data_IF_577265991460
#
_entry.id   IF_577265991460
#
_cell.length_a   1.000
_cell.length_b   1.000
_cell.length_c   1.000
_cell.angle_alpha   90.00
_cell.angle_beta   90.00
_cell.angle_gamma   90.00
#
_symmetry.space_group_name_H-M   'P 1'
#
loop_
_entity.id
_entity.type
_entity.pdbx_description
1 polymer ?
#
# COMPACT_ATOMS: atom_id res chain seq x y z
N UNK A 1 -10.78 0.94 30.03
CA UNK A 1 -11.16 2.27 28.86
C UNK A 1 -12.03 1.57 27.84
N UNK A 2 -13.41 2.01 27.09
CA UNK A 2 -13.81 1.22 26.38
C UNK A 2 -13.16 1.84 25.17
N UNK A 3 -13.41 0.96 24.19
CA UNK A 3 -12.37 1.11 22.69
C UNK A 3 -12.79 2.33 21.89
N UNK A 4 -13.88 3.06 22.15
CA UNK A 4 -14.14 3.94 21.46
C UNK A 4 -12.98 5.28 21.97
N UNK A 5 -12.65 5.45 23.25
CA UNK A 5 -11.96 5.97 23.98
C UNK A 5 -10.60 5.82 23.37
N UNK A 6 -10.46 4.58 23.34
CA UNK A 6 -8.99 3.72 23.00
C UNK A 6 -8.51 4.69 21.80
N UNK A 7 -9.51 4.09 20.63
CA UNK A 7 -9.27 4.78 19.08
C UNK A 7 -9.20 5.88 19.37
N UNK A 8 -9.74 6.85 19.91
CA UNK A 8 -9.67 8.55 19.76
C UNK A 8 -8.34 8.77 20.47
N UNK A 9 -8.07 8.23 21.09
CA UNK A 9 -6.98 8.62 22.03
C UNK A 9 -5.46 8.32 21.12
N UNK A 10 -5.48 6.96 20.74
CA UNK A 10 -4.70 6.88 19.51
C UNK A 10 -5.04 7.31 18.20
N UNK A 11 -6.19 7.72 17.61
CA UNK A 11 -5.76 9.24 16.64
C UNK A 11 -5.34 10.31 16.95
N UNK A 12 -6.42 10.34 18.53
CA UNK A 12 -5.27 11.95 18.69
C UNK A 12 -3.50 12.20 18.89
N UNK A 13 -2.80 11.17 19.38
CA UNK A 13 -1.82 10.49 19.70
C UNK A 13 -1.10 10.65 18.00
N UNK A 14 -1.54 10.00 17.50
CA UNK A 14 -0.84 9.39 15.97
C UNK A 14 -0.86 10.94 15.09
N UNK A 15 -2.35 11.52 15.24
CA UNK A 15 -1.84 12.94 14.56
C UNK A 15 -1.15 14.21 15.41
N UNK A 16 -1.16 13.54 16.77
CA UNK A 16 0.22 14.77 17.28
C UNK A 16 1.15 14.64 17.11
N UNK A 17 1.74 13.06 16.82
CA UNK A 17 2.97 12.72 16.49
C UNK A 17 3.04 13.11 15.02
N UNK A 18 2.37 12.96 14.14
CA UNK A 18 2.22 13.44 12.97
C UNK A 18 2.83 15.03 12.48
N UNK A 19 1.71 16.02 13.35
CA UNK A 19 2.04 17.56 13.96
C UNK A 19 3.36 17.66 13.85
N UNK A 20 4.04 17.36 15.07
CA UNK A 20 5.32 17.20 16.18
C UNK A 20 6.44 16.96 14.88
N UNK A 21 6.23 16.49 14.21
CA UNK A 21 7.12 15.72 12.49
C UNK A 21 7.04 16.73 11.83
N UNK A 22 6.04 17.37 11.61
CA UNK A 22 6.03 18.22 10.35
C UNK A 22 6.23 19.77 11.03
N UNK A 23 6.27 19.84 12.02
CA UNK A 23 6.67 21.15 12.66
C UNK A 23 8.21 21.48 12.69
N UNK A 24 8.78 19.83 13.35
CA UNK A 24 10.48 20.02 13.26
C UNK A 24 11.28 19.70 12.11
N UNK A 25 10.78 19.46 11.18
CA UNK A 25 11.64 19.12 9.97
C UNK A 25 11.99 20.46 8.99
N UNK A 26 11.03 20.94 9.07
CA UNK A 26 11.87 22.22 8.36
C UNK A 26 12.13 22.24 6.67
N UNK A 27 11.72 21.09 6.02
CA UNK A 27 11.99 20.95 4.67
C UNK A 27 13.00 19.21 4.27
N UNK A 28 14.09 18.71 5.48
CA UNK A 28 14.50 17.83 5.47
C UNK A 28 13.60 16.46 6.44
N UNK A 29 12.25 16.31 6.13
CA UNK A 29 11.62 15.61 6.73
C UNK A 29 11.75 13.65 6.16
N UNK A 30 11.58 12.98 7.34
CA UNK A 30 11.82 11.62 7.29
C UNK A 30 10.69 11.17 6.46
N UNK A 31 10.35 11.81 5.76
CA UNK A 31 8.62 11.48 5.01
C UNK A 31 8.39 12.58 4.03
N UNK A 32 9.53 13.13 2.94
CA UNK A 32 9.28 13.85 2.02
C UNK A 32 8.11 14.70 1.73
N UNK A 33 7.69 15.17 2.76
CA UNK A 33 6.48 16.09 2.95
C UNK A 33 4.87 15.19 2.96
N UNK A 34 5.04 13.79 2.55
CA UNK A 34 4.00 13.49 3.08
C UNK A 34 3.67 13.34 4.72
N UNK A 35 4.76 13.08 5.38
CA UNK A 35 4.18 12.77 7.10
C UNK A 35 3.92 11.64 7.59
N UNK A 36 3.41 11.34 8.59
CA UNK A 36 3.32 10.14 9.30
C UNK A 36 1.97 9.89 8.71
N UNK A 37 0.84 10.12 8.20
CA UNK A 37 -0.66 9.92 7.93
C UNK A 37 -0.78 11.04 6.55
N UNK A 38 -0.32 10.60 5.44
CA UNK A 38 -0.52 10.77 3.93
C UNK A 38 -1.82 11.23 3.79
N UNK A 39 -2.79 10.48 4.34
CA UNK A 39 -4.20 10.64 3.97
C UNK A 39 -4.91 10.79 5.30
N UNK A 40 -5.76 12.30 5.47
CA UNK A 40 -6.17 11.76 7.25
C UNK A 40 -7.66 12.88 7.04
N UNK A 41 -9.15 12.11 6.77
CA UNK A 41 -10.30 12.37 6.50
C UNK A 41 -11.35 12.87 8.20
N UNK A 42 -9.57 12.81 9.89
CA UNK A 42 -10.96 13.33 10.49
C UNK A 42 -10.70 14.49 11.46
N UNK A 43 -10.11 15.09 10.28
CA UNK A 43 -9.61 16.64 11.66
C UNK A 43 -10.81 17.88 12.09
N UNK A 44 -12.14 17.29 11.73
CA UNK A 44 -13.50 17.85 12.52
C UNK A 44 -13.77 16.95 13.60
N UNK A 45 -13.23 15.54 13.13
CA UNK A 45 -14.28 14.31 14.47
C UNK A 45 -12.86 14.62 15.66
N UNK A 46 -11.61 14.22 15.61
CA UNK A 46 -10.53 14.18 16.70
C UNK A 46 -9.33 15.33 16.78
N UNK A 47 -9.67 15.56 17.83
CA UNK A 47 -8.71 16.66 18.08
C UNK A 47 -7.54 16.31 18.30
N UNK A 48 -6.31 16.79 17.60
CA UNK A 48 -4.92 15.91 17.69
C UNK A 48 -4.52 16.41 19.02
N UNK A 49 -3.44 15.76 19.74
CA UNK A 49 -2.60 15.92 20.87
C UNK A 49 -1.73 17.21 20.16
N UNK A 50 -1.48 18.20 21.04
CA UNK A 50 0.05 18.77 20.87
C UNK A 50 1.06 18.31 21.74
N UNK A 51 2.13 18.43 20.90
CA UNK A 51 3.60 17.56 21.37
C UNK A 51 4.54 18.92 21.21
N UNK A 52 5.42 19.24 22.21
CA UNK A 52 6.42 20.02 22.14
C UNK A 52 7.91 19.16 22.08
N UNK A 53 7.92 18.08 22.43
CA UNK A 53 8.61 16.65 22.60
C UNK A 53 8.40 15.69 22.60
N UNK A 54 8.88 14.75 21.59
CA UNK A 54 9.30 13.38 21.60
C UNK A 54 8.68 12.46 22.62
N UNK A 55 9.53 13.05 23.83
CA UNK A 55 9.34 12.24 25.04
C UNK A 55 7.67 12.13 26.04
N UNK A 56 7.09 13.35 25.36
CA UNK A 56 5.46 13.36 26.07
C UNK A 56 4.83 12.20 24.85
N UNK A 57 4.99 12.49 23.71
CA UNK A 57 4.25 11.62 22.52
C UNK A 57 4.25 9.88 23.21
N UNK A 58 5.89 9.45 23.66
CA UNK A 58 6.55 8.01 23.79
C UNK A 58 5.74 8.17 25.10
N UNK A 59 5.69 8.69 25.93
CA UNK A 59 4.49 8.73 27.36
C UNK A 59 2.85 8.03 27.02
N UNK A 60 2.70 8.71 26.28
CA UNK A 60 1.22 8.69 25.75
C UNK A 60 0.97 7.44 25.32
N UNK A 61 1.86 6.90 24.24
CA UNK A 61 1.97 5.50 23.71
C UNK A 61 2.38 4.27 24.34
N UNK A 62 2.59 4.52 24.99
CA UNK A 62 3.21 3.70 26.33
C UNK A 62 1.66 3.57 27.42
N UNK A 63 1.07 4.60 27.46
CA UNK A 63 -0.25 4.90 28.14
C UNK A 63 -1.36 3.94 27.33
N UNK A 64 -1.21 4.11 26.07
CA UNK A 64 -2.12 3.35 25.62
C UNK A 64 -2.05 2.18 25.21
N UNK A 65 -0.39 1.49 25.29
CA UNK A 65 -0.59 0.59 25.66
C UNK A 65 -0.76 -0.59 26.55
N UNK A 66 -0.31 0.52 27.74
CA UNK A 66 -0.88 -0.07 28.78
C UNK A 66 -2.57 -0.78 29.24
N UNK A 67 -3.63 0.56 28.46
CA UNK A 67 -4.51 0.35 28.60
C UNK A 67 -5.16 -0.88 27.40
N UNK A 68 -4.46 -1.24 26.67
CA UNK A 68 -4.82 -2.43 25.46
C UNK A 68 -4.83 -3.48 26.33
N UNK A 69 -4.66 -4.01 27.33
CA UNK A 69 -4.56 -5.06 28.55
C UNK A 69 -6.26 -5.63 28.64
N UNK A 70 -6.68 -4.31 29.11
CA UNK A 70 -8.31 -4.27 29.38
C UNK A 70 -9.16 -4.43 27.64
N UNK A 71 -8.56 -4.64 27.00
CA UNK A 71 -9.09 -5.36 25.69
C UNK A 71 -9.45 -6.67 25.84
N UNK A 72 -10.27 -7.33 25.14
CA UNK A 72 -10.47 -8.75 24.91
C UNK A 72 -9.69 -9.06 23.94
N UNK A 73 -9.01 -10.17 24.20
CA UNK A 73 -8.09 -10.81 22.66
C UNK A 73 -8.75 -10.94 21.89
N UNK A 74 -8.26 -10.91 20.54
CA UNK A 74 -8.90 -10.41 19.56
C UNK A 74 -8.81 -9.36 18.39
N UNK A 75 -9.07 -9.81 17.12
CA UNK A 75 -8.68 -8.50 15.89
C UNK A 75 -8.59 -7.60 16.30
N UNK A 76 -9.02 -6.60 17.10
CA UNK A 76 -9.48 -5.39 17.59
C UNK A 76 -7.86 -5.24 18.37
N UNK A 77 -7.95 -6.07 19.18
CA UNK A 77 -6.68 -5.63 20.18
C UNK A 77 -5.02 -6.06 19.61
N UNK A 78 -5.39 -6.84 18.65
CA UNK A 78 -4.19 -6.82 17.39
C UNK A 78 -4.04 -6.08 16.75
N UNK A 79 -4.65 -5.24 16.20
CA UNK A 79 -4.60 -4.62 15.36
C UNK A 79 -4.18 -3.09 16.49
N UNK A 80 -4.40 -3.26 17.35
CA UNK A 80 -4.28 -1.66 18.35
C UNK A 80 -2.42 -1.99 18.93
N UNK A 81 -2.60 -2.99 19.11
CA UNK A 81 -1.06 -3.53 19.47
C UNK A 81 0.27 -2.98 19.17
N UNK A 82 -0.45 -3.78 17.27
CA UNK A 82 0.57 -2.95 16.25
C UNK A 82 0.76 -1.98 15.81
N UNK A 83 -0.33 -1.35 15.95
CA UNK A 83 -0.80 0.16 15.61
C UNK A 83 0.33 1.44 16.74
N UNK A 84 0.32 1.03 17.95
CA UNK A 84 1.05 1.42 19.17
C UNK A 84 2.56 1.01 19.28
N UNK A 85 2.85 -0.20 18.82
CA UNK A 85 4.27 -0.53 18.49
C UNK A 85 5.20 0.23 16.98
N UNK A 86 3.88 0.25 16.31
CA UNK A 86 4.65 0.95 15.07
C UNK A 86 4.95 2.38 15.35
N UNK A 87 3.92 2.74 15.72
CA UNK A 87 4.21 4.59 16.52
C UNK A 87 4.88 4.71 17.34
N UNK A 88 5.65 3.34 18.29
CA UNK A 88 6.46 4.28 18.95
C UNK A 88 7.60 3.43 18.30
N UNK A 89 8.21 3.00 17.20
CA UNK A 89 9.43 2.90 16.71
C UNK A 89 9.28 4.23 16.10
N UNK A 90 8.71 4.87 15.25
CA UNK A 90 7.96 5.95 14.86
C UNK A 90 8.69 7.00 15.05
N UNK A 91 8.04 7.03 16.32
CA UNK A 91 8.58 7.86 17.64
C UNK A 91 10.28 8.22 17.61
N UNK A 92 10.31 6.92 17.89
CA UNK A 92 12.24 6.50 17.68
C UNK A 92 12.84 6.97 16.89
N UNK A 93 12.81 6.61 15.76
CA UNK A 93 13.25 7.21 14.75
C UNK A 93 12.92 8.95 14.53
N UNK A 94 11.98 8.87 14.81
CA UNK A 94 12.04 10.95 14.87
C UNK A 94 13.09 11.54 15.54
N UNK A 95 12.87 11.05 16.93
CA UNK A 95 13.90 11.14 18.01
C UNK A 95 15.52 10.95 17.74
N UNK A 96 16.01 11.25 16.48
CA UNK A 96 17.09 10.36 16.44
C UNK A 96 17.96 9.03 16.48
N UNK A 97 16.70 7.95 16.75
CA UNK A 97 17.18 6.82 16.90
C UNK A 97 17.56 5.92 15.81
N UNK A 98 18.13 5.09 15.39
CA UNK A 98 18.72 4.87 14.47
C UNK A 98 18.61 2.86 14.71
N UNK A 99 16.99 2.42 14.28
CA UNK A 99 17.08 1.35 14.88
C UNK A 99 17.37 0.57 12.68
N UNK A 100 17.64 -0.98 13.44
CA UNK A 100 17.76 -1.88 12.15
C UNK A 100 17.33 -2.08 10.97
N UNK A 101 17.45 -2.22 9.64
CA UNK A 101 16.59 -2.27 8.74
C UNK A 101 15.29 -3.69 8.91
N UNK A 102 15.90 -4.60 9.44
CA UNK A 102 14.60 -5.35 10.40
C UNK A 102 13.67 -5.30 10.87
N UNK A 103 14.32 -4.04 12.07
CA UNK A 103 13.50 -3.96 13.19
C UNK A 103 12.69 -2.96 12.31
N UNK A 104 12.56 -1.94 11.71
CA UNK A 104 11.78 -1.15 10.65
C UNK A 104 10.66 -1.53 10.11
N UNK A 105 11.25 -2.99 9.25
CA UNK A 105 10.36 -3.91 8.13
C UNK A 105 9.41 -4.24 9.17
N UNK A 106 9.91 -5.24 10.76
CA UNK A 106 8.65 -5.60 11.13
C UNK A 106 7.74 -4.69 12.37
N UNK A 107 8.40 -4.02 12.66
CA UNK A 107 7.76 -2.79 13.97
C UNK A 107 6.87 -1.96 13.01
N UNK A 108 7.51 -1.36 11.91
CA UNK A 108 6.85 -0.23 11.45
C UNK A 108 5.49 -0.89 9.98
N UNK A 109 6.51 -1.87 9.39
CA UNK A 109 5.12 -2.20 8.40
C UNK A 109 4.31 -3.36 9.06
N UNK A 110 4.57 -4.30 9.92
CA UNK A 110 4.23 -5.93 10.38
C UNK A 110 4.55 -6.80 9.18
N UNK A 111 5.27 -6.72 8.47
CA UNK A 111 5.74 -7.55 7.16
C UNK A 111 6.81 -8.17 7.92
N UNK A 112 6.82 -9.93 7.38
CA UNK A 112 8.17 -10.28 8.11
C UNK A 112 9.48 -10.31 7.49
N UNK A 113 10.81 -10.83 7.53
CA UNK A 113 12.07 -10.27 7.67
C UNK A 113 12.58 -11.10 6.51
N UNK A 114 13.38 -10.63 6.22
CA UNK A 114 14.84 -11.69 4.77
C UNK A 114 13.94 -11.81 3.80
N UNK A 115 14.38 -12.53 2.88
CA UNK A 115 14.07 -12.59 1.14
C UNK A 115 12.78 -13.37 1.47
N UNK A 116 11.90 -12.83 -0.17
CA UNK A 116 11.14 -13.90 -0.14
C UNK A 116 11.28 -15.04 -0.89
N UNK A 117 10.58 -15.80 -1.01
CA UNK A 117 10.60 -17.51 -0.91
C UNK A 117 11.19 -17.56 -2.91
N UNK A 118 12.32 -17.93 -3.10
CA UNK A 118 12.82 -18.11 -4.27
C UNK A 118 12.22 -19.33 -4.87
N UNK A 119 12.09 -19.99 -4.43
CA UNK A 119 10.94 -21.04 -5.48
C UNK A 119 9.62 -20.58 -5.77
N UNK A 120 9.05 -19.41 -5.32
CA UNK A 120 7.54 -18.61 -5.16
C UNK A 120 8.40 -17.62 -6.31
N UNK A 121 9.19 -17.22 -6.52
CA UNK A 121 9.48 -16.12 -7.79
C UNK A 121 10.46 -16.66 -9.08
N UNK A 122 10.76 -18.04 -8.39
CA UNK A 122 11.18 -18.56 -10.07
C UNK A 122 10.03 -18.89 -10.68
N UNK A 123 8.69 -19.91 -9.77
CA UNK A 123 7.18 -20.10 -9.95
C UNK A 123 6.62 -19.11 -10.98
N UNK A 124 6.73 -17.86 -10.41
CA UNK A 124 6.18 -16.56 -10.91
C UNK A 124 6.46 -16.31 -12.31
N UNK A 125 8.33 -16.75 -12.66
CA UNK A 125 9.08 -16.09 -13.42
C UNK A 125 8.38 -17.75 -14.56
N UNK A 126 7.83 -18.57 -14.23
CA UNK A 126 7.51 -19.51 -14.88
C UNK A 126 6.08 -19.51 -15.13
N UNK A 127 4.93 -18.88 -14.70
CA UNK A 127 4.15 -18.58 -14.50
C UNK A 127 4.12 -17.59 -16.15
N UNK A 128 4.73 -16.59 -16.05
CA UNK A 128 4.89 -15.35 -16.93
C UNK A 128 5.14 -15.51 -18.54
N UNK A 129 6.11 -17.19 -18.36
CA UNK A 129 6.32 -17.69 -19.78
C UNK A 129 5.56 -18.08 -20.19
N UNK A 130 5.12 -18.81 -19.76
CA UNK A 130 3.94 -19.98 -20.11
C UNK A 130 3.10 -18.95 -20.96
N UNK A 131 2.27 -17.72 -19.94
CA UNK A 131 1.42 -16.85 -20.25
C UNK A 131 1.74 -15.66 -21.90
N UNK A 132 2.87 -15.70 -21.74
CA UNK A 132 3.76 -14.91 -22.99
C UNK A 132 3.81 -15.91 -23.99
N UNK A 133 4.12 -17.09 -23.71
CA UNK A 133 4.31 -18.05 -25.19
C UNK A 133 2.43 -18.75 -25.64
N UNK A 134 1.23 -18.58 -24.83
CA UNK A 134 0.23 -18.57 -24.97
C UNK A 134 -0.07 -17.12 -26.29
N UNK A 135 0.06 -16.21 -25.48
CA UNK A 135 0.20 -15.39 -25.93
C UNK A 135 0.87 -14.53 -27.58
N UNK A 136 1.63 -15.83 -27.97
CA UNK A 136 2.39 -15.51 -29.05
C UNK A 136 3.83 -14.67 -28.81
N UNK A 137 4.17 -14.67 -28.20
CA UNK A 137 5.63 -14.00 -27.47
C UNK A 137 6.70 -15.36 -27.08
N UNK A 138 6.77 -15.69 -28.28
CA UNK A 138 8.25 -16.77 -28.30
C UNK A 138 9.58 -16.77 -28.57
N UNK A 139 9.82 -15.37 -29.18
CA UNK A 139 11.15 -15.58 -29.28
C UNK A 139 11.90 -14.81 -28.31
N UNK A 140 12.80 -15.00 -28.10
CA UNK A 140 14.50 -14.20 -27.33
C UNK A 140 14.31 -15.17 -25.79
N UNK A 141 15.21 -14.33 -24.84
CA UNK A 141 15.28 -14.87 -23.22
C UNK A 141 13.39 -14.10 -22.71
N UNK A 142 13.13 -14.50 -21.38
CA UNK A 142 12.26 -14.11 -20.99
C UNK A 142 12.03 -12.80 -20.65
N UNK A 143 13.11 -12.08 -20.60
CA UNK A 143 13.08 -10.70 -20.77
C UNK A 143 12.96 -9.46 -21.88
N UNK A 144 13.24 -10.21 -22.76
CA UNK A 144 12.91 -9.82 -24.44
C UNK A 144 11.73 -10.38 -24.39
N UNK A 145 10.91 -11.44 -23.94
CA UNK A 145 9.33 -11.54 -24.26
C UNK A 145 8.49 -10.43 -23.53
N UNK A 146 9.40 -10.51 -22.55
CA UNK A 146 8.31 -9.70 -21.68
C UNK A 146 8.55 -7.62 -22.32
N UNK A 147 9.67 -7.56 -22.72
CA UNK A 147 9.65 -6.14 -22.98
C UNK A 147 8.85 -5.93 -24.51
N UNK A 148 8.87 -7.03 -25.60
CA UNK A 148 7.95 -6.86 -26.40
C UNK A 148 7.00 -6.47 -26.38
N UNK A 149 6.27 -7.57 -25.20
CA UNK A 149 4.94 -7.13 -25.16
C UNK A 149 4.45 -6.24 -24.64
N UNK A 150 5.74 -4.94 -23.55
CA UNK A 150 5.35 -3.92 -22.97
C UNK A 150 5.19 -3.11 -24.36
N UNK A 151 6.40 -3.00 -25.40
CA UNK A 151 6.46 -2.31 -26.18
C UNK A 151 5.13 -2.75 -27.14
N UNK A 152 5.02 -3.96 -27.26
CA UNK A 152 3.47 -4.22 -28.05
C UNK A 152 2.33 -3.52 -27.44
N UNK A 153 1.84 -3.64 -26.51
CA UNK A 153 0.99 -3.32 -25.59
C UNK A 153 0.73 -1.27 -24.83
N UNK A 154 2.04 -0.76 -25.01
CA UNK A 154 2.15 0.30 -24.97
C UNK A 154 0.80 1.33 -25.29
N UNK A 155 0.49 2.08 -24.24
CA UNK A 155 -0.52 3.31 -24.55
C UNK A 155 -0.02 4.23 -25.83
N UNK A 156 -0.18 4.76 -26.58
CA UNK A 156 0.34 5.83 -27.33
C UNK A 156 -0.24 7.32 -25.88
N UNK A 157 0.93 8.34 -26.41
CA UNK A 157 0.75 9.35 -25.40
C UNK A 157 -0.86 10.18 -26.13
N UNK A 158 -0.88 10.15 -27.38
CA UNK A 158 -2.32 11.12 -27.95
C UNK A 158 -3.73 10.00 -27.66
N UNK A 159 -3.56 8.85 -26.99
CA UNK A 159 -4.65 7.82 -26.62
C UNK A 159 -4.76 8.09 -25.39
N UNK A 160 -3.71 8.33 -24.23
CA UNK A 160 -3.89 8.35 -22.63
C UNK A 160 -4.81 8.78 -22.47
N UNK A 161 -5.06 9.78 -22.40
CA UNK A 161 -6.43 10.50 -22.19
C UNK A 161 -7.82 10.23 -22.33
N UNK A 162 -7.75 9.60 -23.39
CA UNK A 162 -9.14 8.99 -23.67
C UNK A 162 -9.37 7.64 -23.09
N UNK A 163 -8.14 6.60 -22.81
CA UNK A 163 -8.34 5.52 -22.41
C UNK A 163 -8.57 5.49 -20.80
N UNK A 164 -7.73 6.62 -20.35
CA UNK A 164 -8.09 6.69 -18.29
C UNK A 164 -9.19 7.18 -18.27
N UNK A 165 -10.26 8.03 -19.15
CA UNK A 165 -11.56 8.51 -18.74
C UNK A 165 -12.56 7.37 -19.06
N UNK A 166 -12.00 6.53 -20.12
CA UNK A 166 -12.84 4.79 -20.28
C UNK A 166 -12.72 4.01 -19.27
N UNK A 167 -11.53 4.54 -18.73
CA UNK A 167 -11.00 3.19 -17.78
C UNK A 167 -11.67 3.45 -16.16
N UNK A 168 -11.54 5.06 -16.12
CA UNK A 168 -11.47 5.63 -14.40
C UNK A 168 -13.46 5.16 -14.61
N UNK A 169 -14.09 5.97 -15.65
CA UNK A 169 -15.81 5.39 -15.78
C UNK A 169 -15.90 3.96 -15.51
N UNK A 170 -15.47 2.98 -15.76
CA UNK A 170 -15.61 1.50 -15.62
C UNK A 170 -15.46 1.01 -14.38
N UNK A 171 -14.17 1.53 -13.81
CA UNK A 171 -13.73 1.26 -12.28
C UNK A 171 -14.85 2.11 -11.26
N UNK A 172 -14.94 3.26 -11.43
CA UNK A 172 -16.20 3.96 -10.64
C UNK A 172 -17.52 3.13 -10.89
N UNK A 173 -17.75 2.80 -12.03
CA UNK A 173 -19.14 2.18 -12.02
C UNK A 173 -19.32 0.73 -11.24
N UNK A 174 -18.26 0.09 -11.36
CA UNK A 174 -17.72 -1.53 -10.85
C UNK A 174 -17.75 -1.11 -9.19
N UNK A 175 -17.10 -0.25 -9.03
CA UNK A 175 -16.42 -0.37 -7.23
C UNK A 175 -17.57 0.23 -6.50
N UNK A 176 -18.69 1.31 -7.61
CA UNK A 176 -20.01 1.98 -6.68
C UNK A 176 -21.26 0.76 -6.40
N UNK A 177 -21.08 -0.10 -7.55
CA UNK A 177 -22.22 -1.07 -7.35
C UNK A 177 -21.49 -2.49 -6.35
N UNK A 178 -20.28 -2.76 -6.51
CA UNK A 178 -19.89 -3.76 -5.67
C UNK A 178 -19.32 -3.57 -4.45
N UNK A 179 -18.62 -2.39 -3.97
CA UNK A 179 -17.99 -1.97 -2.83
C UNK A 179 -18.55 -1.12 -1.94
N UNK A 180 -18.97 0.11 -2.70
CA UNK A 180 -19.36 1.64 -2.15
C UNK A 180 -19.56 2.53 -3.33
N UNK A 181 -20.65 3.10 -2.42
CA UNK A 181 -21.52 4.21 -3.97
C UNK A 181 -20.64 5.75 -3.67
N UNK A 182 -19.43 6.01 -4.73
CA UNK A 182 -18.34 7.17 -3.88
C UNK A 182 -19.22 8.68 -4.44
N UNK A 183 -20.56 8.38 -4.90
CA UNK A 183 -20.94 9.59 -5.02
C UNK A 183 -20.37 10.75 -6.41
N UNK A 184 -19.72 11.83 -6.17
CA UNK A 184 -19.53 12.45 -7.48
C UNK A 184 -18.00 12.49 -6.83
N UNK A 185 -17.46 12.06 -6.17
CA UNK A 185 -16.15 12.14 -6.42
C UNK A 185 -15.23 11.17 -7.32
N UNK A 186 -14.53 12.36 -7.59
CA UNK A 186 -13.58 12.21 -8.54
C UNK A 186 -12.20 12.79 -8.88
N UNK A 187 -10.98 11.83 -9.31
CA UNK A 187 -9.56 12.71 -9.10
C UNK A 187 -9.55 13.05 -10.50
N UNK A 188 -8.17 13.57 -10.90
CA UNK A 188 -7.69 13.56 -12.09
C UNK A 188 -6.62 12.67 -11.93
N UNK A 189 -6.08 12.12 -13.26
CA UNK A 189 -4.42 11.48 -13.47
C UNK A 189 -3.84 11.98 -14.03
N UNK A 190 -2.54 12.86 -13.35
CA UNK A 190 -1.51 13.93 -13.83
C UNK A 190 -0.06 12.96 -14.34
N UNK A 191 0.02 13.38 -15.70
CA UNK A 191 1.33 12.89 -15.89
C UNK A 191 2.50 13.44 -15.26
N UNK A 192 3.62 12.88 -14.52
CA UNK A 192 4.74 13.44 -14.12
C UNK A 192 5.80 12.28 -14.77
N UNK A 193 7.31 13.19 -14.74
CA UNK A 193 7.88 12.03 -14.91
C UNK A 193 9.45 12.86 -13.65
N UNK A 194 10.84 11.87 -14.19
CA UNK A 194 11.59 11.58 -12.73
C UNK A 194 11.25 11.30 -11.65
N UNK A 195 10.22 10.44 -10.91
CA UNK A 195 9.74 10.11 -9.79
C UNK A 195 10.21 9.20 -9.57
N UNK A 196 10.12 8.52 -7.89
CA UNK A 196 10.61 7.26 -7.66
C UNK A 196 9.33 6.01 -7.51
N UNK A 197 8.55 6.96 -7.79
CA UNK A 197 6.83 5.83 -8.01
C UNK A 197 6.37 5.82 -9.53
N UNK A 198 5.37 4.69 -9.45
CA UNK A 198 5.21 4.32 -10.98
C UNK A 198 3.62 5.61 -10.84
N UNK A 199 3.18 5.57 -9.37
CA UNK A 199 2.19 6.35 -9.72
C UNK A 199 1.54 6.65 -7.49
N UNK A 200 0.92 7.81 -7.70
CA UNK A 200 1.17 8.35 -6.18
C UNK A 200 -0.77 8.88 -5.92
N UNK A 201 -1.24 8.87 -4.88
CA UNK A 201 -2.14 9.22 -4.40
C UNK A 201 -2.42 10.58 -4.23
N UNK A 202 -2.86 11.35 -4.42
CA UNK A 202 -3.12 12.72 -3.54
C UNK A 202 -3.88 12.84 -3.60
N UNK A 203 -5.21 12.23 -2.15
CA UNK A 203 -5.95 12.23 -2.16
C UNK A 203 -6.99 13.78 -1.73
N UNK A 204 -6.49 14.12 -1.03
CA UNK A 204 -6.45 15.70 -1.09
C UNK A 204 -6.31 16.83 -2.22
N UNK A 205 -5.41 16.64 -2.99
CA UNK A 205 -5.32 17.03 -3.99
C UNK A 205 -6.69 16.76 -5.19
N UNK A 206 -7.32 15.74 -4.94
CA UNK A 206 -8.01 14.53 -6.04
C UNK A 206 -7.60 14.70 -7.03
N UNK A 207 -5.97 14.19 -7.27
CA UNK A 207 -4.65 13.94 -7.85
C UNK A 207 -3.94 12.87 -7.72
N UNK A 208 -4.12 12.05 -8.87
CA UNK A 208 -3.34 10.72 -8.96
C UNK A 208 -1.95 11.16 -10.06
N UNK A 209 -0.53 11.12 -9.76
CA UNK A 209 0.31 11.40 -10.12
C UNK A 209 0.98 9.98 -11.04
N UNK A 210 0.92 9.87 -12.14
CA UNK A 210 1.40 8.86 -12.93
C UNK A 210 2.92 9.18 -13.65
N UNK A 211 3.79 8.54 -13.41
CA UNK A 211 5.04 8.73 -13.96
C UNK A 211 4.99 7.67 -15.29
N UNK A 212 5.11 8.77 -15.97
CA UNK A 212 5.33 8.32 -17.99
C UNK A 212 6.39 8.17 -18.32
N UNK A 213 7.38 8.20 -17.53
CA UNK A 213 8.76 6.99 -17.62
C UNK A 213 8.72 5.79 -17.79
N UNK A 214 7.81 5.50 -17.03
CA UNK A 214 7.11 4.13 -17.80
C UNK A 214 6.18 3.70 -18.96
N UNK A 215 6.58 2.70 -19.15
CA UNK A 215 5.31 2.21 -20.03
C UNK A 215 3.95 1.43 -19.91
N UNK A 216 3.11 1.75 -20.21
CA UNK A 216 1.93 1.38 -19.98
C UNK A 216 0.72 1.20 -20.70
N UNK A 217 0.53 -0.61 -20.64
CA UNK A 217 -0.79 -1.52 -21.24
C UNK A 217 -1.85 -0.79 -20.83
N UNK A 218 -2.95 -1.11 -21.61
CA UNK A 218 -4.46 -0.91 -20.77
C UNK A 218 -4.58 -1.47 -19.57
N UNK A 219 -4.23 -2.80 -19.53
CA UNK A 219 -4.25 -3.54 -18.18
C UNK A 219 -3.53 -3.01 -17.37
N UNK A 220 -2.29 -2.41 -17.72
CA UNK A 220 -1.56 -1.79 -16.52
C UNK A 220 -2.27 -0.80 -15.79
N UNK A 221 -2.75 -0.04 -16.66
CA UNK A 221 -3.33 1.75 -16.11
C UNK A 221 -4.67 1.13 -15.70
N UNK A 222 -5.35 -0.41 -16.13
CA UNK A 222 -6.77 -0.79 -14.85
C UNK A 222 -6.08 -1.26 -13.58
N UNK A 223 -4.83 -1.46 -13.25
CA UNK A 223 -4.70 -1.49 -11.82
C UNK A 223 -4.56 -0.19 -11.13
N UNK A 224 -3.38 0.64 -12.14
CA UNK A 224 -3.59 2.07 -11.62
C UNK A 224 -4.67 2.60 -10.79
N UNK A 225 -5.37 2.73 -11.78
CA UNK A 225 -6.75 3.24 -11.11
C UNK A 225 -7.71 2.32 -9.97
N UNK A 226 -7.06 1.18 -10.02
CA UNK A 226 -8.01 0.04 -9.55
C UNK A 226 -7.22 0.41 -7.91
N UNK A 227 -5.73 0.44 -8.01
CA UNK A 227 -5.05 0.86 -6.96
C UNK A 227 -4.47 1.98 -6.37
N UNK A 228 -5.09 3.01 -6.49
CA UNK A 228 -5.19 4.50 -6.27
C UNK A 228 -6.29 5.34 -6.16
N UNK A 229 -7.70 4.68 -6.99
CA UNK A 229 -9.40 5.25 -7.14
C UNK A 229 -10.09 4.67 -6.49
N UNK A 230 -10.62 3.73 -7.52
CA UNK A 230 -11.66 2.42 -7.33
C UNK A 230 -11.66 0.99 -7.78
N UNK A 231 -11.09 0.12 -6.89
CA UNK A 231 -11.63 0.42 -5.84
C UNK A 231 -10.61 0.80 -4.40
N UNK A 232 -9.36 1.44 -4.85
CA UNK A 232 -8.35 1.33 -3.86
C UNK A 232 -8.12 2.29 -2.82
N UNK A 233 -7.29 2.94 -2.71
CA UNK A 233 -6.72 4.22 -1.36
C UNK A 233 -8.20 5.14 -1.23
N UNK A 234 -8.46 5.59 -2.77
CA UNK A 234 -9.21 6.66 -2.31
C UNK A 234 -10.75 6.63 -1.94
N UNK A 235 -11.06 4.81 -2.77
CA UNK A 235 -12.74 4.12 -1.92
C UNK A 235 -12.35 4.04 -0.65
N UNK A 236 -11.36 3.71 -0.38
CA UNK A 236 -10.84 2.81 1.19
C UNK A 236 -11.25 4.36 2.19
N UNK A 237 -10.33 5.42 1.47
CA UNK A 237 -10.50 6.32 2.75
C UNK A 237 -11.89 6.98 2.66
N UNK A 238 -13.46 7.20 1.82
CA UNK A 238 -14.61 7.57 1.32
C UNK A 238 -15.16 6.24 2.25
N UNK A 239 -14.92 4.63 2.20
CA UNK A 239 -15.80 4.06 2.86
C UNK A 239 -15.63 4.36 4.39
N UNK A 240 -14.00 4.40 5.17
CA UNK A 240 -13.91 4.34 6.26
C UNK A 240 -14.63 5.85 6.79
N UNK A 241 -14.49 6.89 6.21
CA UNK A 241 -15.13 8.18 6.70
C UNK A 241 -16.67 7.89 7.03
N UNK A 242 -17.35 7.19 5.39
CA UNK A 242 -18.72 7.52 5.53
C UNK A 242 -19.33 6.42 6.72
N UNK A 243 -18.45 4.83 7.28
CA UNK A 243 -18.90 4.28 8.26
C UNK A 243 -18.37 4.63 9.81
N UNK A 244 -17.43 5.90 9.76
CA UNK A 244 -17.07 6.40 11.28
C UNK A 244 -18.15 7.53 11.35
N UNK A 245 -18.68 8.40 10.50
CA UNK A 245 -19.25 9.29 10.39
C UNK A 245 -20.61 8.73 10.70
N UNK A 246 -21.36 7.56 10.39
CA UNK A 246 -22.96 7.01 10.55
C UNK A 246 -22.72 6.02 12.34
N UNK A 247 -21.43 6.34 12.64
CA UNK A 247 -21.18 5.70 14.08
C UNK A 247 -20.88 4.19 14.37
N UNK A 248 -20.58 3.26 12.59
CA UNK A 248 -20.92 2.20 12.48
C UNK A 248 -19.45 1.42 12.44
N UNK A 249 -18.67 2.58 12.88
CA UNK A 249 -16.70 2.18 12.95
C UNK A 249 -16.38 2.99 14.30
N UNK A 250 -14.98 3.06 14.53
CA UNK A 250 -14.13 3.79 15.10
C UNK A 250 -13.64 4.46 14.01
N UNK A 251 -12.92 5.75 15.36
CA UNK A 251 -12.21 6.94 14.32
C UNK A 251 -10.92 6.73 14.26
N UNK A 252 -10.07 5.68 14.51
CA UNK A 252 -8.66 4.64 14.05
C UNK A 252 -8.89 4.86 12.50
N UNK A 253 -10.35 4.03 12.18
CA UNK A 253 -10.60 3.96 10.31
C UNK A 253 -10.44 5.02 9.89
N UNK A 254 -10.05 6.02 10.09
CA UNK A 254 -9.34 6.87 9.46
C UNK A 254 -7.96 7.43 9.32
N UNK A 255 -7.48 6.60 9.93
CA UNK A 255 -5.77 6.05 9.92
C UNK A 255 -5.21 5.44 9.08
N UNK A 256 -6.25 4.92 8.13
CA UNK A 256 -6.10 3.74 7.51
C UNK A 256 -4.48 3.58 6.27
N UNK A 257 -4.42 5.23 5.94
CA UNK A 257 -2.99 5.67 5.40
C UNK A 257 -1.64 6.02 6.10
N UNK A 258 -1.75 5.70 7.41
CA UNK A 258 -0.57 6.20 7.93
C UNK A 258 0.82 5.40 7.78
N UNK A 259 2.13 5.99 7.53
CA UNK A 259 3.08 4.81 7.21
C UNK A 259 3.14 4.25 8.49
N UNK A 260 2.93 2.95 8.91
CA UNK A 260 2.44 2.22 9.97
C UNK A 260 2.02 0.96 8.88
N UNK A 261 1.65 0.08 10.21
CA UNK A 261 1.40 -1.44 10.30
C UNK A 261 -0.11 -1.18 9.44
N UNK A 262 -1.00 -0.20 9.23
CA UNK A 262 -1.96 -0.40 8.46
C UNK A 262 -1.38 0.20 6.90
N UNK A 263 -0.87 1.58 6.58
CA UNK A 263 0.07 1.09 5.53
C UNK A 263 0.49 -0.38 4.35
N UNK A 264 0.55 -1.04 4.96
CA UNK A 264 0.77 -2.30 4.68
C UNK A 264 -0.65 -3.08 3.76
N UNK A 265 -1.31 -3.09 4.83
CA UNK A 265 -2.70 -3.72 4.34
C UNK A 265 -3.67 -2.23 3.37
N UNK A 266 -3.25 -1.44 3.48
CA UNK A 266 -3.64 -0.28 2.36
C UNK A 266 -2.96 -0.49 1.01
N UNK A 267 -1.62 -1.12 1.03
CA UNK A 267 -1.16 -1.43 0.03
C UNK A 267 -2.02 -2.81 -1.06
N UNK A 268 -2.33 -3.70 0.02
CA UNK A 268 -2.77 -5.03 -0.39
C UNK A 268 -4.28 -4.77 -1.26
N UNK A 269 -4.82 -3.75 -0.13
CA UNK A 269 -6.41 -3.42 -0.69
C UNK A 269 -6.23 -2.58 -2.32
N UNK A 270 -5.06 -2.02 -2.52
CA UNK A 270 -4.94 -1.44 -3.67
C UNK A 270 -4.56 -2.07 -5.03
N UNK A 271 -3.33 -2.86 -4.58
CA UNK A 271 -3.44 -4.32 -5.69
C UNK A 271 -4.10 -5.39 -5.59
N UNK A 272 -4.90 -6.01 -4.72
CA UNK A 272 -6.16 -6.57 -4.85
C UNK A 272 -7.23 -5.63 -5.57
N UNK A 273 -7.23 -4.50 -5.42
CA UNK A 273 -8.41 -3.74 -6.22
C UNK A 273 -9.21 -4.39 -7.41
N UNK A 274 -8.77 -4.88 -8.59
CA UNK A 274 -8.84 -4.91 -9.85
C UNK A 274 -10.07 -6.36 -9.89
N UNK A 275 -9.11 -7.65 -8.18
CA UNK A 275 -9.83 -8.78 -8.31
C UNK A 275 -11.52 -8.10 -6.91
N UNK A 276 -11.49 -7.09 -6.56
CA UNK A 276 -12.63 -6.71 -5.43
C UNK A 276 -13.60 -6.31 -6.71
N UNK A 277 -13.63 -5.97 -7.70
CA UNK A 277 -14.49 -5.24 -8.78
C UNK A 277 -14.22 -6.31 -9.83
N UNK A 278 -14.10 -7.56 -9.79
CA UNK A 278 -14.21 -8.48 -10.74
C UNK A 278 -14.05 -8.20 -12.27
N UNK A 279 -12.52 -7.08 -12.29
CA UNK A 279 -12.41 -6.74 -13.72
C UNK A 279 -11.18 -7.43 -14.27
N UNK A 280 -10.55 -8.51 -13.98
CA UNK A 280 -9.92 -9.67 -14.94
C UNK A 280 -10.67 -9.93 -16.10
N UNK A 281 -10.60 -9.18 -17.35
CA UNK A 281 -10.88 -9.84 -18.64
C UNK A 281 -10.01 -10.52 -19.94
N UNK A 282 -9.16 -10.79 -19.57
CA UNK A 282 -8.23 -11.79 -20.73
C UNK A 282 -6.78 -11.87 -20.49
N UNK A 283 -6.05 -12.59 -21.13
CA UNK A 283 -4.63 -12.47 -20.76
C UNK A 283 -3.38 -11.26 -20.26
N UNK A 284 -4.01 -10.11 -21.08
CA UNK A 284 -3.44 -9.49 -20.78
C UNK A 284 -3.23 -8.73 -19.16
N UNK A 285 -4.47 -8.56 -18.75
CA UNK A 285 -4.70 -7.99 -17.16
C UNK A 285 -3.87 -9.58 -16.86
N UNK A 286 -3.94 -10.63 -16.86
CA UNK A 286 -3.53 -12.05 -16.32
C UNK A 286 -2.21 -11.28 -16.13
N UNK A 287 -1.25 -11.74 -17.46
CA UNK A 287 0.16 -11.43 -17.30
C UNK A 287 1.00 -10.17 -17.03
N UNK A 288 -0.05 -9.03 -16.48
CA UNK A 288 -0.28 -7.72 -15.83
C UNK A 288 -0.07 -7.99 -14.15
N UNK A 289 -1.21 -9.01 -13.85
CA UNK A 289 -1.06 -9.32 -12.26
C UNK A 289 0.58 -10.00 -12.06
N UNK A 290 0.30 -10.87 -12.66
CA UNK A 290 1.38 -12.31 -12.32
C UNK A 290 2.84 -11.31 -12.71
N UNK A 291 3.25 -10.05 -13.49
CA UNK A 291 4.56 -9.29 -13.37
C UNK A 291 4.61 -8.56 -12.10
N UNK A 292 3.37 -7.90 -11.61
CA UNK A 292 3.27 -7.22 -10.85
C UNK A 292 3.13 -8.17 -9.11
N UNK A 293 3.27 -9.19 -9.02
CA UNK A 293 3.00 -9.96 -8.24
C UNK A 293 5.16 -10.29 -7.81
N UNK A 294 5.06 -10.50 -9.15
CA UNK A 294 6.63 -11.12 -9.20
C UNK A 294 7.67 -9.96 -9.26
N UNK A 295 7.30 -8.55 -9.61
CA UNK A 295 8.05 -7.14 -8.87
C UNK A 295 7.98 -6.71 -7.82
N UNK A 296 6.76 -6.89 -7.10
CA UNK A 296 6.63 -6.95 -5.65
C UNK A 296 7.41 -7.68 -4.57
N UNK A 297 7.56 -8.94 -4.74
CA UNK A 297 8.51 -10.13 -4.11
C UNK A 297 9.70 -9.41 -4.44
N UNK A 298 10.00 -9.78 -5.91
CA UNK A 298 11.87 -8.97 -6.03
C UNK A 298 12.19 -8.30 -5.71
N UNK A 299 10.97 -6.77 -5.14
CA UNK A 299 11.49 -5.43 -4.83
C UNK A 299 11.54 -5.57 -3.17
N UNK A 300 10.95 -6.62 -2.58
CA UNK A 300 11.09 -7.12 -1.21
C UNK A 300 12.58 -7.37 -0.65
N UNK A 301 12.84 -8.49 -1.40
CA UNK A 301 14.06 -9.16 -1.66
C UNK A 301 15.46 -8.68 -1.82
N UNK A 302 14.91 -7.54 -2.84
CA UNK A 302 16.13 -6.94 -2.92
C UNK A 302 16.44 -5.85 -2.18
N UNK A 303 15.24 -4.92 -1.67
CA UNK A 303 15.81 -3.74 -0.86
C UNK A 303 16.27 -4.33 0.80
N UNK A 304 15.71 -6.03 1.16
CA UNK A 304 16.33 -6.37 2.01
C UNK A 304 17.87 -6.89 1.63
N UNK A 305 17.99 -7.16 1.28
CA UNK A 305 19.68 -7.65 0.07
C UNK A 305 20.12 -6.02 0.18
N UNK A 306 19.84 -5.42 0.05
CA UNK A 306 20.36 -4.26 0.33
C UNK A 306 20.68 -2.87 1.21
N UNK A 307 19.53 -2.90 2.28
CA UNK A 307 19.61 -2.27 3.49
C UNK A 307 19.96 -3.07 4.49
N UNK A 308 19.91 -4.24 4.35
CA UNK A 308 20.25 -5.08 5.66
C UNK A 308 21.29 -6.22 5.58
N UNK A 309 21.65 -6.32 3.65
CA UNK A 309 22.81 -7.65 3.76
C UNK A 309 24.07 -6.67 3.25
N UNK A 310 23.96 -5.26 2.56
CA UNK A 310 24.65 -4.30 2.01
C UNK A 310 25.58 -4.45 0.60
N UNK A 311 24.37 -5.44 0.15
CA UNK A 311 24.53 -5.94 -1.55
C UNK A 311 24.49 -4.67 -2.25
N UNK A 312 25.56 -4.23 -2.60
CA UNK A 312 25.72 -3.31 -4.28
C UNK A 312 24.23 -2.28 -4.88
N UNK A 313 24.73 -1.48 -5.16
CA UNK A 313 23.28 -0.83 -5.91
C UNK A 313 23.71 -1.71 -7.40
N UNK A 314 24.78 -1.64 -7.61
CA UNK A 314 24.83 -2.59 -9.22
C UNK A 314 24.49 -4.23 -9.50
N UNK A 315 24.15 -4.90 -8.26
CA UNK A 315 23.93 -6.05 -7.77
C UNK A 315 22.26 -5.44 -7.90
N UNK A 316 21.56 -4.67 -7.15
CA UNK A 316 20.56 -4.43 -7.13
C UNK A 316 19.94 -4.67 -8.21
N UNK A 317 20.27 -3.38 -8.51
CA UNK A 317 19.15 -3.28 -10.35
C UNK A 317 19.41 -4.39 -11.10
N UNK A 318 20.53 -5.14 -11.26
CA UNK A 318 20.68 -6.34 -12.23
C UNK A 318 19.40 -7.18 -11.50
N UNK A 319 19.28 -7.51 -10.26
CA UNK A 319 18.59 -8.09 -9.92
C UNK A 319 16.83 -7.93 -10.17
N UNK A 320 16.58 -6.82 -9.78
CA UNK A 320 15.40 -5.69 -10.31
C UNK A 320 15.16 -5.98 -11.83
N UNK A 321 16.06 -5.73 -12.52
CA UNK A 321 15.87 -6.02 -14.22
C UNK A 321 15.81 -7.06 -14.34
N UNK A 322 16.61 -8.09 -14.54
CA UNK A 322 16.75 -9.65 -15.00
C UNK A 322 15.80 -10.43 -14.16
N UNK A 323 15.54 -10.31 -12.62
CA UNK A 323 14.71 -11.22 -11.60
C UNK A 323 13.54 -10.53 -11.83
N UNK A 324 13.30 -9.71 -11.89
CA UNK A 324 12.05 -9.21 -12.14
C UNK A 324 11.35 -8.58 -12.78
N UNK A 325 12.34 -8.90 -14.18
CA UNK A 325 11.79 -8.03 -15.47
C UNK A 325 11.33 -6.65 -15.26
N UNK A 326 11.92 -5.95 -14.41
CA UNK A 326 11.44 -4.22 -14.09
C UNK A 326 12.10 -3.55 -15.44
N UNK A 327 10.87 -2.85 -15.59
CA UNK A 327 11.31 -1.30 -16.64
C UNK A 327 12.61 -0.38 -16.18
N UNK A 328 13.34 0.05 -16.99
CA UNK A 328 14.97 0.88 -16.00
C UNK A 328 13.82 1.76 -15.46
N UNK A 329 12.59 2.92 -15.89
CA UNK A 329 12.44 4.05 -14.86
C UNK A 329 12.16 3.09 -13.40
N UNK A 330 11.25 2.12 -13.48
CA UNK A 330 11.17 1.50 -12.29
C UNK A 330 12.29 0.79 -11.29
N UNK A 331 13.22 0.06 -11.71
CA UNK A 331 14.19 -0.25 -11.29
C UNK A 331 15.30 0.59 -10.31
N UNK A 332 15.38 1.99 -11.34
CA UNK A 332 16.18 3.33 -11.09
C UNK A 332 15.05 3.74 -9.78
N UNK A 333 13.97 3.72 -9.85
CA UNK A 333 12.84 3.90 -8.60
C UNK A 333 12.89 3.60 -7.68
N UNK A 334 13.45 2.14 -7.47
CA UNK A 334 13.06 1.38 -6.52
C UNK A 334 14.16 1.47 -5.54
N UNK A 335 15.18 1.64 -6.43
CA UNK A 335 16.62 1.62 -5.64
C UNK A 335 16.88 3.40 -5.07
N UNK A 336 15.88 3.99 -5.74
CA UNK A 336 15.93 5.76 -4.76
C UNK A 336 15.38 5.36 -3.74
N UNK A 337 14.37 4.83 -3.79
CA UNK A 337 13.55 4.52 -2.44
C UNK A 337 13.79 3.75 -1.81
N UNK A 338 14.66 2.75 -1.66
CA UNK A 338 14.99 1.56 -1.09
C UNK A 338 16.00 2.33 0.13
N UNK A 339 17.08 3.34 -0.02
CA UNK A 339 18.34 4.40 0.47
C UNK A 339 17.16 4.69 1.41
N UNK A 340 16.00 5.09 1.19
CA UNK A 340 14.99 6.08 2.46
C UNK A 340 15.06 5.79 3.40
N UNK A 341 15.46 6.67 4.94
CA UNK A 341 15.36 5.78 6.16
C UNK A 341 14.13 5.54 6.61
N UNK A 342 13.11 6.14 6.17
CA UNK A 342 11.93 5.83 6.85
C UNK A 342 10.86 4.64 5.64
N UNK A 343 11.39 5.37 4.48
CA UNK A 343 10.36 4.71 3.38
C UNK A 343 10.87 3.05 2.55
N UNK A 344 12.28 3.01 2.69
CA UNK A 344 13.05 1.78 2.84
C UNK A 344 12.30 0.95 3.05
N UNK A 345 12.02 0.62 4.38
CA UNK A 345 11.10 -0.73 4.62
C UNK A 345 10.02 -0.54 4.35
N UNK A 346 9.54 0.39 3.73
CA UNK A 346 7.50 0.20 3.35
C UNK A 346 7.79 -0.37 1.76
N UNK A 347 8.83 -0.81 1.20
CA UNK A 347 8.71 -1.42 -0.05
C UNK A 347 8.24 -3.02 0.52
N UNK A 348 8.28 -3.51 1.47
CA UNK A 348 7.67 -4.81 1.84
C UNK A 348 6.11 -4.92 1.98
N UNK A 349 5.79 -3.55 2.51
CA UNK A 349 3.99 -3.56 2.28
C UNK A 349 3.63 -3.95 1.13
N UNK A 350 4.25 -3.67 -0.10
CA UNK A 350 3.70 -4.29 -1.67
C UNK A 350 3.26 -5.21 -1.67
N UNK A 351 3.88 -6.41 -1.25
CA UNK A 351 4.29 -8.07 -1.51
C UNK A 351 3.42 -8.03 -0.07
N UNK A 352 3.74 -7.93 1.26
CA UNK A 352 3.21 -8.51 2.40
C UNK A 352 1.45 -8.41 2.59
N UNK A 353 1.30 -6.89 2.13
CA UNK A 353 -0.36 -6.36 2.18
C UNK A 353 -0.88 -7.03 1.01
N UNK A 354 -0.23 -7.06 -0.18
CA UNK A 354 -1.26 -7.76 -1.66
C UNK A 354 -1.28 -9.29 -1.12
N UNK A 355 -0.04 -9.89 -0.12
CA UNK A 355 -0.18 -11.66 0.04
C UNK A 355 -1.83 -11.49 1.13
N UNK A 356 -1.72 -10.90 2.30
CA UNK A 356 -2.63 -10.96 3.12
C UNK A 356 -4.04 -10.38 2.83
N UNK A 357 -3.98 -9.65 2.03
CA UNK A 357 -5.52 -9.50 1.53
C UNK A 357 -5.80 -10.83 0.23
N UNK A 358 -4.78 -10.58 -0.61
CA UNK A 358 -5.20 -12.09 -1.34
C UNK A 358 -5.94 -13.28 -0.71
N UNK A 359 -4.89 -13.76 0.29
CA UNK A 359 -5.35 -14.83 1.46
C UNK A 359 -6.84 -14.76 1.93
N UNK A 360 -6.82 -13.62 2.46
CA UNK A 360 -8.32 -13.85 3.30
C UNK A 360 -8.99 -13.60 2.03
N UNK A 361 -9.53 -12.87 1.21
CA UNK A 361 -9.99 -12.29 -0.48
C UNK A 361 -10.31 -13.94 -0.82
N UNK A 362 -9.24 -14.88 -1.18
CA UNK A 362 -9.71 -16.13 -1.84
C UNK A 362 -10.41 -17.00 -0.60
N UNK A 363 -10.47 -16.83 0.90
CA UNK A 363 -11.09 -17.81 1.31
C UNK A 363 -12.54 -17.46 1.50
N UNK A 364 -12.98 -16.12 1.48
CA UNK A 364 -14.22 -15.67 0.99
C UNK A 364 -15.28 -16.03 -0.18
N UNK A 365 -16.24 -16.69 0.79
CA UNK A 365 -17.39 -17.14 -0.49
C UNK A 365 -18.05 -15.67 -0.98
N UNK A 366 -18.57 -15.77 -1.73
CA UNK A 366 -19.84 -15.13 -2.46
C UNK A 366 -20.83 -14.39 -1.74
N UNK A 367 -21.50 -15.55 -0.66
CA UNK A 367 -22.52 -15.14 0.82
C UNK A 367 -21.77 -14.08 1.43
N UNK A 368 -20.63 -14.41 1.73
CA UNK A 368 -20.24 -14.04 2.82
C UNK A 368 -19.03 -12.33 2.01
N UNK A 369 -19.03 -11.97 1.42
CA UNK A 369 -18.54 -11.01 0.50
C UNK A 369 -18.99 -9.80 1.12
N UNK A 370 -20.02 -9.11 1.16
CA UNK A 370 -20.39 -7.96 1.92
C UNK A 370 -19.65 -7.87 3.53
N UNK A 371 -19.78 -8.73 3.96
CA UNK A 371 -19.22 -8.94 5.68
C UNK A 371 -17.43 -8.49 4.87
N UNK A 372 -16.96 -9.09 4.38
CA UNK A 372 -15.78 -9.00 4.03
C UNK A 372 -15.30 -7.48 3.46
N UNK A 373 -16.00 -6.75 2.38
CA UNK A 373 -16.16 -5.63 2.54
C UNK A 373 -16.00 -4.42 3.49
N UNK A 374 -17.16 -4.96 4.27
CA UNK A 374 -17.27 -3.87 5.52
C UNK A 374 -15.81 -3.99 6.12
N UNK A 375 -15.73 -5.53 6.56
CA UNK A 375 -14.15 -5.63 7.57
C UNK A 375 -12.86 -4.99 7.08
N UNK A 376 -12.30 -5.38 5.52
CA UNK A 376 -11.51 -4.66 5.14
C UNK A 376 -11.94 -2.95 4.59
N UNK A 377 -12.76 -2.72 4.45
CA UNK A 377 -12.57 -1.22 3.95
C UNK A 377 -13.22 -0.04 5.28
N UNK A 378 -14.08 -1.19 6.34
CA UNK A 378 -14.44 -0.14 7.20
C UNK A 378 -13.74 0.15 8.45
N UNK A 379 -12.79 -0.68 8.67
CA UNK A 379 -11.55 -0.46 10.10
C UNK A 379 -10.46 -0.41 9.18
N UNK A 380 -9.17 0.10 10.36
CA UNK A 380 -8.20 -0.28 10.46
C UNK A 380 -7.29 -1.61 10.81
N UNK A 381 -6.73 -2.00 10.05
CA UNK A 381 -5.68 -3.08 10.24
C UNK A 381 -4.51 -3.02 10.10
N UNK A 382 -3.98 -4.47 10.74
CA UNK A 382 -2.35 -4.84 10.32
C UNK A 382 -2.44 -5.95 9.57
N UNK A 383 -1.40 -6.14 8.83
CA UNK A 383 -1.10 -7.72 8.32
C UNK A 383 -2.19 -8.69 9.32
N UNK A 384 -1.62 -8.66 10.65
CA UNK A 384 -2.14 -10.10 11.41
C UNK A 384 -3.25 -9.97 11.99
N UNK A 385 -4.00 -8.45 12.20
CA UNK A 385 -5.43 -8.56 12.60
C UNK A 385 -6.01 -8.62 11.40
N UNK A 386 -5.97 -8.39 10.03
CA UNK A 386 -6.74 -8.80 8.73
C UNK A 386 -6.93 -10.16 8.51
N UNK A 387 -5.79 -11.38 8.77
CA UNK A 387 -5.64 -12.55 8.77
C UNK A 387 -6.76 -13.66 9.48
N UNK A 388 -6.83 -12.68 10.99
CA UNK A 388 -8.26 -13.00 11.76
C UNK A 388 -9.75 -13.04 11.23
N UNK A 389 -9.77 -12.37 10.37
CA UNK A 389 -10.91 -12.81 9.38
C UNK A 389 -11.74 -14.14 9.56
N UNK A 390 -13.13 -14.40 10.39
CA UNK A 390 -13.58 -15.53 10.01
C UNK A 390 -14.75 -15.24 9.23
N UNK A 391 -15.44 -15.47 8.26
CA UNK A 391 -16.98 -15.49 7.35
C UNK A 391 -17.64 -16.21 8.69
N UNK A 392 -18.88 -15.33 8.78
CA UNK A 392 -19.38 -15.27 9.59
C UNK A 392 -20.65 -16.39 9.17
#
# INVERSE_FOLDING_TARGET
>A
MNLSKITYNLTAVTMGVHALERQRNDGNSLLDGEGLVPIYTGGDIVTPRSYDEWDSARRDLTQLKAALENIAPGERRTFLEGMVGSLLLAVRLFSGGSPTYEQKVIGLVGADRGHEDAGMIAAGRDRIDRLLSRMGFVRGSLADRVRSWEDGRAVCASKLGGMLDELMAEAKRRSDAMIFDTGDFSMEICPVRDVPYPARCGFAERRVDLNVDMMFSRAGLKHIICHNIYPGHATQTLYAHAEVSAGRSTVDALLTSANAVTGCVQEGIGDQGIYLIDWMEDEDDELTAELRNLRSACQTSATWAYMAEGQSAEQTMSYLRDTALGQEAWVRGRLRSAAHPFKGPFAASFWAGNEVVRRVRERVSDANRPGFIRYLYGRAHSPQSLEMYQPA
#
